data_IF_653293551395
#
_entry.id   IF_653293551395
#
_cell.length_a   1.000
_cell.length_b   1.000
_cell.length_c   1.000
_cell.angle_alpha   90.00
_cell.angle_beta   90.00
_cell.angle_gamma   90.00
#
_symmetry.space_group_name_H-M   'P 1'
#
loop_
_entity.id
_entity.type
_entity.pdbx_description
1 polymer ?
#
# COMPACT_ATOMS: atom_id res chain seq x y z
N UNK A 1 -8.14 -1.38 84.51
CA UNK A 1 -9.40 -1.08 83.58
C UNK A 1 -9.13 -0.59 82.01
N UNK A 2 -8.87 -1.95 81.28
CA UNK A 2 -8.74 -1.39 79.78
C UNK A 2 -9.77 -1.65 78.73
N UNK A 3 -10.35 -0.94 78.81
CA UNK A 3 -11.35 -1.16 77.32
C UNK A 3 -10.86 -1.62 76.30
N UNK A 4 -11.24 -2.61 75.86
CA UNK A 4 -11.16 -3.20 74.33
C UNK A 4 -12.29 -2.83 73.61
N UNK A 5 -11.42 -2.23 72.17
CA UNK A 5 -12.39 -1.55 70.91
C UNK A 5 -12.80 -2.43 70.06
N UNK A 6 -13.62 -2.77 69.47
CA UNK A 6 -13.97 -3.79 68.53
C UNK A 6 -13.65 -3.10 67.24
N UNK A 7 -13.32 -3.51 66.06
CA UNK A 7 -12.85 -3.10 64.83
C UNK A 7 -14.23 -4.09 64.13
N UNK A 8 -14.67 -3.49 63.72
CA UNK A 8 -15.90 -4.15 62.79
C UNK A 8 -15.51 -3.75 61.12
N UNK A 9 -14.54 -5.15 60.77
CA UNK A 9 -14.68 -4.89 59.51
C UNK A 9 -15.86 -5.16 58.55
N UNK A 10 -16.36 -4.07 57.84
CA UNK A 10 -17.24 -4.00 56.39
C UNK A 10 -17.20 -4.93 55.08
N UNK A 11 -17.00 -6.46 54.84
CA UNK A 11 -16.78 -7.02 54.04
C UNK A 11 -17.74 -6.79 52.78
N UNK A 12 -16.53 -5.80 51.96
CA UNK A 12 -17.04 -5.63 50.35
C UNK A 12 -17.57 -6.49 49.75
N UNK A 13 -18.75 -7.08 49.19
CA UNK A 13 -18.80 -8.12 48.14
C UNK A 13 -18.50 -7.49 47.19
N UNK A 14 -17.39 -8.10 46.72
CA UNK A 14 -17.03 -7.71 45.06
C UNK A 14 -18.38 -8.79 43.61
N UNK A 15 -18.98 -7.88 43.39
CA UNK A 15 -19.74 -8.38 42.16
C UNK A 15 -18.77 -8.74 41.09
N UNK A 16 -18.92 -10.24 40.22
CA UNK A 16 -18.01 -10.04 39.08
C UNK A 16 -19.06 -9.48 38.53
N UNK A 17 -18.48 -9.13 37.59
CA UNK A 17 -19.12 -8.04 36.15
C UNK A 17 -19.00 -9.22 34.99
N UNK A 18 -19.76 -9.99 34.67
CA UNK A 18 -19.84 -10.82 33.27
C UNK A 18 -19.89 -10.13 32.65
N UNK A 19 -18.27 -9.84 31.66
CA UNK A 19 -18.66 -9.34 30.46
C UNK A 19 -19.54 -10.36 29.03
N UNK A 20 -20.29 -9.68 29.52
CA UNK A 20 -21.74 -10.03 27.97
C UNK A 20 -20.85 -9.68 26.96
N UNK A 21 -20.20 -10.82 26.12
CA UNK A 21 -19.63 -11.17 24.52
C UNK A 21 -21.36 -11.33 24.11
N UNK A 22 -21.61 -9.93 23.65
CA UNK A 22 -22.49 -10.26 22.65
C UNK A 22 -21.98 -10.88 21.42
N UNK A 23 -22.05 -12.25 21.13
CA UNK A 23 -21.97 -13.16 19.82
C UNK A 23 -23.07 -12.32 18.91
N UNK A 24 -21.94 -11.74 18.04
CA UNK A 24 -23.15 -10.91 16.54
C UNK A 24 -23.72 -11.82 15.70
N UNK A 25 -24.73 -11.98 15.51
CA UNK A 25 -25.71 -13.01 15.00
C UNK A 25 -24.96 -13.90 13.92
N UNK A 26 -24.50 -14.90 13.83
CA UNK A 26 -23.70 -15.84 13.18
C UNK A 26 -24.87 -15.77 11.39
N UNK A 27 -24.66 -15.13 10.57
CA UNK A 27 -25.34 -15.01 9.51
C UNK A 27 -25.57 -13.70 8.30
N UNK A 28 -24.83 -12.40 8.83
CA UNK A 28 -24.94 -11.74 7.33
C UNK A 28 -23.65 -12.39 6.93
N UNK A 29 -23.35 -12.46 5.60
CA UNK A 29 -21.82 -12.31 4.87
C UNK A 29 -21.50 -10.79 4.86
N UNK A 30 -20.60 -10.97 5.65
CA UNK A 30 -19.78 -9.26 5.33
C UNK A 30 -19.90 -8.67 3.96
N UNK A 31 -20.14 -7.63 3.53
CA UNK A 31 -20.20 -7.58 2.04
C UNK A 31 -19.53 -6.16 1.76
N UNK A 32 -18.15 -6.24 2.46
CA UNK A 32 -17.34 -5.16 2.34
C UNK A 32 -15.72 -5.76 1.83
N UNK A 33 -15.50 -5.06 1.00
CA UNK A 33 -13.93 -5.08 0.83
C UNK A 33 -13.11 -5.21 1.78
N UNK A 34 -12.25 -6.08 2.29
CA UNK A 34 -11.38 -5.90 3.23
C UNK A 34 -9.85 -5.08 2.59
N UNK A 35 -9.43 -4.31 3.11
CA UNK A 35 -7.70 -3.38 2.14
C UNK A 35 -7.15 -3.41 3.16
N UNK A 36 -6.06 -4.28 3.25
CA UNK A 36 -4.93 -4.61 4.28
C UNK A 36 -4.00 -3.74 3.51
N UNK A 37 -3.28 -2.27 4.11
CA UNK A 37 -1.96 -1.69 3.96
C UNK A 37 -0.92 -2.78 4.90
N UNK A 38 -0.53 -3.79 4.45
CA UNK A 38 0.58 -4.80 5.23
C UNK A 38 2.21 -3.31 5.13
N UNK A 39 2.23 -3.79 6.86
CA UNK A 39 3.10 -3.13 7.15
C UNK A 39 4.50 -4.51 6.84
N UNK A 40 5.89 -3.83 5.70
CA UNK A 40 6.77 -4.41 5.09
C UNK A 40 7.69 -3.54 5.49
N UNK A 41 7.97 -2.67 6.01
CA UNK A 41 8.68 -1.33 6.19
C UNK A 41 9.34 -0.67 5.31
N UNK A 42 8.37 -0.05 4.57
CA UNK A 42 8.54 1.10 3.10
C UNK A 42 8.84 -0.19 1.90
N UNK A 43 7.95 -1.10 2.12
CA UNK A 43 8.18 -1.77 0.51
C UNK A 43 6.68 -1.52 0.19
N UNK A 44 6.41 -2.12 -0.93
CA UNK A 44 5.07 -2.14 -1.73
C UNK A 44 4.69 -3.38 -0.78
N UNK A 45 3.19 -3.40 -0.48
CA UNK A 45 2.45 -4.47 0.66
C UNK A 45 1.06 -4.35 0.46
N UNK A 46 -0.16 -4.54 -0.85
CA UNK A 46 -1.28 -4.09 0.07
C UNK A 46 -2.14 -5.35 -1.00
N UNK A 47 -2.95 -6.19 0.55
CA UNK A 47 -3.94 -7.20 0.00
C UNK A 47 -5.85 -6.33 0.25
N UNK A 48 -5.83 -6.75 -1.15
CA UNK A 48 -7.49 -6.51 -0.80
C UNK A 48 -8.21 -7.65 -1.06
N UNK A 49 -9.11 -8.58 0.02
CA UNK A 49 -10.26 -9.52 0.05
C UNK A 49 -11.43 -9.26 0.00
N UNK A 50 -12.10 -9.70 -1.23
CA UNK A 50 -13.43 -9.19 -1.26
C UNK A 50 -14.57 -10.44 -0.75
N UNK A 51 -16.27 -9.93 -0.63
CA UNK A 51 -16.96 -10.47 0.37
C UNK A 51 -16.98 -12.19 -0.04
N UNK A 52 -16.93 -12.49 -1.83
CA UNK A 52 -16.89 -13.94 -1.93
C UNK A 52 -15.28 -14.77 -1.77
N UNK A 53 -14.49 -13.90 -0.87
CA UNK A 53 -12.91 -14.33 -0.59
C UNK A 53 -12.43 -14.60 -1.69
N UNK A 54 -12.18 -13.55 -3.12
CA UNK A 54 -11.22 -13.11 -3.91
C UNK A 54 -10.47 -12.27 -3.45
N UNK A 55 -9.03 -12.58 -3.80
CA UNK A 55 -7.68 -11.52 -3.11
C UNK A 55 -6.83 -11.24 -4.32
N UNK A 56 -6.95 -10.21 -4.12
CA UNK A 56 -5.48 -9.32 -5.12
C UNK A 56 -4.18 -9.00 -3.87
N UNK A 57 -3.48 -9.17 -4.10
CA UNK A 57 -2.16 -8.95 -3.89
C UNK A 57 -1.25 -7.77 -4.52
N UNK A 58 -0.87 -6.45 -3.92
CA UNK A 58 -0.12 -5.39 -4.70
C UNK A 58 1.27 -5.71 -4.16
N UNK A 59 2.31 -6.29 -5.05
CA UNK A 59 3.60 -6.19 -4.13
C UNK A 59 3.82 -6.95 -3.09
N UNK A 60 4.83 -7.50 -2.57
CA UNK A 60 5.54 -8.59 -2.17
C UNK A 60 6.38 -7.72 -0.79
N UNK A 61 6.66 -6.64 -1.04
CA UNK A 61 7.99 -6.32 -0.15
C UNK A 61 9.11 -6.29 0.31
N UNK A 62 10.01 -6.43 1.20
CA UNK A 62 11.18 -6.27 1.40
C UNK A 62 11.53 -8.27 1.09
N UNK A 63 12.84 -8.39 0.61
CA UNK A 63 13.48 -9.50 1.23
C UNK A 63 13.32 -10.35 2.16
N UNK A 64 13.44 -11.96 2.19
CA UNK A 64 13.21 -12.60 3.47
C UNK A 64 14.26 -12.29 4.37
N UNK A 65 15.50 -11.82 3.88
CA UNK A 65 16.73 -11.81 4.72
C UNK A 65 16.85 -10.15 4.40
N UNK A 66 16.34 -9.52 5.88
CA UNK A 66 16.24 -7.63 5.28
C UNK A 66 16.72 -7.15 6.74
N UNK A 67 17.06 -6.51 6.80
CA UNK A 67 17.56 -5.47 8.16
C UNK A 67 16.73 -4.46 8.63
N UNK A 68 15.66 -4.69 7.66
CA UNK A 68 14.02 -3.67 8.34
C UNK A 68 13.01 -4.38 8.69
N UNK A 69 12.75 -5.44 8.31
CA UNK A 69 12.02 -6.47 8.88
C UNK A 69 12.38 -7.78 10.00
N UNK A 70 13.64 -7.66 10.06
CA UNK A 70 14.46 -8.25 11.31
C UNK A 70 13.88 -9.74 10.14
N UNK A 71 13.51 -10.72 11.78
CA UNK A 71 12.74 -12.03 11.83
C UNK A 71 11.88 -12.02 11.56
N UNK A 72 10.91 -11.11 11.37
CA UNK A 72 9.57 -11.29 10.61
C UNK A 72 9.19 -10.43 9.23
N UNK A 73 9.99 -11.65 8.64
CA UNK A 73 10.24 -11.12 7.33
C UNK A 73 8.61 -10.61 6.64
N UNK A 74 8.64 -9.84 5.20
CA UNK A 74 7.76 -9.34 4.18
C UNK A 74 6.40 -10.36 3.99
N UNK A 75 7.42 -11.49 3.58
CA UNK A 75 6.06 -12.64 3.36
C UNK A 75 5.24 -13.24 4.11
N UNK A 76 6.37 -13.46 5.63
CA UNK A 76 5.19 -14.14 6.80
C UNK A 76 4.64 -12.58 7.18
N UNK A 77 4.60 -11.54 7.12
CA UNK A 77 3.52 -10.11 7.43
C UNK A 77 2.27 -10.60 6.68
N UNK A 78 2.37 -10.44 5.45
CA UNK A 78 1.68 -10.58 4.34
C UNK A 78 0.79 -12.06 4.28
N UNK A 79 1.30 -13.43 4.82
CA UNK A 79 1.02 -14.37 5.11
C UNK A 79 -0.10 -14.22 5.77
N UNK A 80 0.58 -13.61 7.82
CA UNK A 80 -0.24 -13.16 8.68
C UNK A 80 -1.71 -12.71 8.38
N UNK A 81 -1.40 -11.22 7.57
CA UNK A 81 -2.51 -10.53 6.77
C UNK A 81 -3.64 -11.05 6.07
N UNK A 82 -3.15 -11.86 5.38
CA UNK A 82 -4.10 -13.04 3.82
C UNK A 82 -4.99 -14.06 5.47
N UNK A 83 -4.26 -14.85 6.40
CA UNK A 83 -5.24 -15.58 7.26
C UNK A 83 -6.08 -15.31 8.20
N UNK A 84 -5.40 -13.73 8.35
CA UNK A 84 -6.61 -13.33 9.62
C UNK A 84 -8.09 -13.00 8.46
N UNK A 85 -7.84 -12.69 7.45
CA UNK A 85 -8.78 -12.87 6.47
C UNK A 85 -9.29 -14.10 5.99
N UNK A 86 -9.08 -14.75 6.30
CA UNK A 86 -9.39 -16.47 5.98
C UNK A 86 -9.04 -16.98 4.60
N UNK A 87 -8.23 -16.20 4.17
CA UNK A 87 -7.54 -16.27 2.94
C UNK A 87 -5.94 -17.54 2.73
N UNK A 88 -6.39 -18.47 1.93
CA UNK A 88 -5.12 -19.68 1.75
C UNK A 88 -4.61 -19.90 0.41
N UNK A 89 -5.21 -18.14 -0.23
CA UNK A 89 -4.37 -18.43 -1.47
C UNK A 89 -4.56 -17.34 -2.27
N UNK A 90 -4.14 -16.69 -3.24
CA UNK A 90 -3.73 -15.04 -3.28
C UNK A 90 -4.09 -15.54 -4.56
N UNK A 91 -5.46 -15.09 -5.32
CA UNK A 91 -6.02 -15.52 -6.87
C UNK A 91 -5.28 -14.14 -7.77
N UNK A 92 -5.04 -13.25 -7.41
CA UNK A 92 -3.75 -12.25 -8.42
C UNK A 92 -2.72 -11.78 -7.76
N UNK A 93 -1.79 -11.59 -7.84
CA UNK A 93 -0.71 -10.81 -7.54
C UNK A 93 -0.11 -9.67 -8.63
N UNK A 94 -0.63 -8.74 -8.50
CA UNK A 94 0.33 -7.35 -9.15
C UNK A 94 1.55 -7.04 -8.85
N UNK A 95 2.96 -7.07 -9.85
CA UNK A 95 3.96 -6.60 -9.19
C UNK A 95 4.36 -5.16 -10.03
N UNK A 96 4.26 -3.95 -8.98
CA UNK A 96 4.39 -2.85 -10.09
C UNK A 96 5.82 -2.51 -10.89
N UNK A 97 6.62 -2.72 -10.13
CA UNK A 97 8.19 -2.81 -10.80
C UNK A 97 9.09 -4.30 -10.17
N UNK A 98 10.45 -3.90 -10.22
CA UNK A 98 10.87 -4.93 -9.82
C UNK A 98 12.01 -4.69 -8.97
N UNK A 99 12.22 -3.60 -8.31
CA UNK A 99 12.99 -3.03 -6.47
C UNK A 99 12.67 -3.95 -6.05
N UNK A 100 13.92 -4.36 -4.66
CA UNK A 100 13.64 -5.41 -4.09
C UNK A 100 13.30 -5.24 -3.09
N UNK A 101 12.07 -3.78 -2.20
CA UNK A 101 11.28 -3.71 -1.64
C UNK A 101 9.85 -3.94 -2.32
N UNK A 102 9.92 -4.28 -3.40
CA UNK A 102 7.90 -4.50 -3.99
C UNK A 102 8.43 -6.23 -4.28
N UNK A 103 9.43 -6.55 -5.08
CA UNK A 103 9.20 -8.33 -5.27
C UNK A 103 10.15 -9.26 -3.82
N UNK A 104 10.96 -8.55 -3.51
CA UNK A 104 11.85 -9.07 -2.26
C UNK A 104 10.98 -10.16 -2.02
N UNK A 105 10.34 -10.52 -1.17
CA UNK A 105 9.26 -10.86 -0.38
C UNK A 105 8.42 -12.08 -1.88
N UNK A 106 8.58 -12.37 -2.22
CA UNK A 106 7.93 -13.35 -3.57
C UNK A 106 8.49 -14.46 -2.78
N UNK A 107 9.90 -14.89 -2.78
CA UNK A 107 10.13 -16.41 -2.66
C UNK A 107 9.63 -17.04 -1.69
N UNK A 108 9.55 -15.91 -0.69
CA UNK A 108 9.50 -16.76 0.84
C UNK A 108 7.26 -16.79 0.79
N UNK A 109 6.97 -15.86 0.08
CA UNK A 109 5.31 -15.74 -0.10
C UNK A 109 4.82 -16.92 -0.39
N UNK A 110 5.85 -17.62 -1.43
CA UNK A 110 5.23 -18.72 -2.87
C UNK A 110 5.56 -20.04 -1.47
N UNK A 111 6.74 -20.21 -0.81
CA UNK A 111 6.97 -21.22 0.02
C UNK A 111 5.46 -21.23 1.18
N UNK A 112 5.22 -20.14 1.36
CA UNK A 112 3.66 -19.78 2.40
C UNK A 112 2.38 -19.86 1.65
N UNK A 113 2.23 -19.70 0.47
CA UNK A 113 0.74 -19.69 0.13
C UNK A 113 0.96 -19.67 -1.23
N UNK A 114 0.19 -20.37 -1.84
CA UNK A 114 -0.12 -20.72 -3.90
C UNK A 114 -0.54 -19.38 -4.26
N UNK A 115 0.24 -18.67 -5.32
CA UNK A 115 -0.56 -17.80 -6.30
C UNK A 115 -0.86 -18.10 -7.45
N UNK A 116 -2.11 -17.43 -7.51
CA UNK A 116 -2.76 -18.18 -9.34
C UNK A 116 -2.12 -17.31 -10.92
N UNK A 117 -2.25 -15.94 -10.40
CA UNK A 117 -2.16 -15.28 -11.62
C UNK A 117 -1.31 -13.78 -11.50
N UNK A 118 -0.16 -14.03 -12.02
CA UNK A 118 1.01 -12.84 -11.98
C UNK A 118 0.51 -11.71 -12.71
N UNK A 119 1.00 -10.78 -12.34
CA UNK A 119 0.35 -9.53 -13.61
C UNK A 119 1.86 -8.24 -13.31
N UNK A 120 2.31 -7.87 -14.16
CA UNK A 120 3.54 -7.31 -14.10
C UNK A 120 3.75 -6.12 -15.34
N UNK A 121 4.11 -5.42 -15.64
CA UNK A 121 4.59 -4.51 -16.91
C UNK A 121 5.59 -5.17 -17.87
N UNK A 122 5.92 -6.51 -17.95
CA UNK A 122 7.19 -7.06 -18.98
C UNK A 122 8.47 -6.74 -18.57
N UNK A 123 9.29 -6.86 -19.48
CA UNK A 123 10.73 -6.46 -19.08
C UNK A 123 11.24 -5.69 -18.14
N UNK A 124 11.91 -5.98 -17.46
CA UNK A 124 13.17 -5.04 -16.65
C UNK A 124 13.77 -4.23 -17.78
N UNK A 125 13.84 -2.82 -17.46
CA UNK A 125 14.73 -1.86 -18.10
C UNK A 125 15.71 -1.27 -17.62
N UNK A 126 15.85 -1.11 -15.93
CA UNK A 126 17.16 -0.92 -15.70
C UNK A 126 18.19 -1.77 -15.53
N UNK A 127 19.34 -0.83 -16.50
CA UNK A 127 20.60 -1.51 -17.00
C UNK A 127 21.81 -1.33 -16.01
N UNK A 128 21.19 -0.25 -14.91
CA UNK A 128 22.36 0.23 -13.69
C UNK A 128 22.67 -0.32 -12.77
N UNK A 129 23.81 -0.61 -12.23
CA UNK A 129 23.92 -1.41 -10.86
C UNK A 129 22.88 -1.13 -9.85
N UNK A 130 22.70 0.28 -9.87
CA UNK A 130 21.52 0.97 -8.73
C UNK A 130 20.73 1.91 -9.01
N UNK A 131 19.90 2.61 -8.68
CA UNK A 131 19.37 3.87 -8.99
C UNK A 131 19.57 5.19 -8.80
N UNK A 132 21.32 5.06 -8.23
CA UNK A 132 21.26 6.45 -7.74
C UNK A 132 22.30 7.36 -9.77
N UNK A 133 21.75 8.75 -9.66
CA UNK A 133 22.33 9.12 -10.27
C UNK A 133 23.80 8.82 -11.15
N UNK A 134 24.16 8.29 -12.45
CA UNK A 134 25.48 8.03 -12.33
C UNK A 134 26.14 6.77 -12.01
N UNK A 135 25.34 5.76 -11.26
CA UNK A 135 25.45 4.05 -11.39
C UNK A 135 26.12 3.66 -12.57
N UNK A 136 27.19 2.75 -12.61
CA UNK A 136 27.77 2.32 -13.91
C UNK A 136 26.52 1.63 -14.47
N UNK A 137 26.71 1.10 -15.82
CA UNK A 137 26.01 0.47 -16.81
C UNK A 137 26.43 -1.16 -16.39
N UNK A 138 25.70 -2.44 -16.12
CA UNK A 138 25.78 -3.43 -15.99
C UNK A 138 25.23 -4.86 -16.86
N UNK A 139 26.26 -5.47 -16.87
CA UNK A 139 25.86 -6.86 -18.17
C UNK A 139 24.97 -7.60 -17.02
N UNK A 140 23.69 -7.27 -18.33
CA UNK A 140 22.26 -7.93 -18.42
C UNK A 140 22.26 -9.58 -18.44
N UNK A 141 23.35 -9.99 -19.00
CA UNK A 141 23.99 -11.53 -18.78
C UNK A 141 24.18 -12.56 -17.62
N UNK A 142 25.03 -11.40 -16.58
CA UNK A 142 25.44 -11.48 -16.10
C UNK A 142 25.47 -10.54 -14.61
N UNK A 143 24.15 -10.38 -14.22
CA UNK A 143 23.67 -9.16 -13.55
C UNK A 143 24.38 -9.71 -12.28
N UNK A 144 24.84 -8.04 -11.45
CA UNK A 144 25.48 -8.05 -10.18
C UNK A 144 24.22 -8.86 -9.08
N UNK A 145 24.79 -9.57 -7.72
CA UNK A 145 23.91 -9.68 -6.94
C UNK A 145 23.15 -7.98 -6.34
N UNK A 146 22.05 -8.25 -6.00
CA UNK A 146 21.41 -6.85 -5.43
C UNK A 146 20.23 -5.66 -5.93
N UNK A 147 21.17 -5.68 -8.05
CA UNK A 147 20.71 -5.29 -8.77
C UNK A 147 19.41 -5.71 -9.33
N UNK A 148 18.36 -4.78 -9.48
CA UNK A 148 17.08 -4.59 -10.10
C UNK A 148 17.19 -6.23 -11.12
N UNK A 149 18.03 -5.53 -11.63
CA UNK A 149 18.09 -6.99 -13.06
C UNK A 149 18.00 -8.55 -12.70
N UNK A 150 19.08 -8.51 -11.60
CA UNK A 150 19.17 -9.79 -10.81
C UNK A 150 17.99 -10.03 -9.68
N UNK A 151 17.13 -9.29 -9.37
CA UNK A 151 15.99 -9.00 -8.87
C UNK A 151 14.60 -10.39 -10.09
N UNK A 152 14.76 -9.47 -11.29
CA UNK A 152 13.78 -9.32 -12.11
C UNK A 152 14.18 -11.42 -12.66
N UNK A 153 15.46 -11.06 -12.91
CA UNK A 153 16.01 -12.60 -13.52
C UNK A 153 15.61 -13.92 -12.53
N UNK A 154 15.46 -13.38 -10.90
CA UNK A 154 14.87 -14.36 -9.69
C UNK A 154 13.42 -14.69 -10.08
N UNK A 155 12.72 -13.25 -10.30
CA UNK A 155 11.41 -13.30 -10.09
C UNK A 155 10.82 -13.95 -11.69
N UNK A 156 11.16 -14.10 -13.10
CA UNK A 156 11.24 -14.59 -14.04
C UNK A 156 11.10 -16.13 -13.32
N UNK A 157 12.14 -16.42 -12.92
CA UNK A 157 12.65 -18.03 -12.44
C UNK A 157 11.59 -18.95 -11.32
N UNK A 158 10.86 -17.75 -10.72
CA UNK A 158 9.76 -18.33 -9.50
C UNK A 158 8.58 -18.33 -10.39
N UNK A 159 7.91 -17.87 -11.14
CA UNK A 159 6.69 -17.26 -11.80
C UNK A 159 6.91 -18.27 -13.27
N UNK A 160 7.85 -19.02 -13.31
CA UNK A 160 8.20 -20.26 -14.62
C UNK A 160 7.02 -20.66 -14.02
N UNK A 161 6.14 -21.35 -15.16
CA UNK A 161 4.73 -22.26 -15.24
C UNK A 161 4.00 -21.80 -14.66
N UNK A 162 3.69 -20.69 -14.08
CA UNK A 162 2.67 -19.89 -13.37
C UNK A 162 1.93 -19.14 -14.39
N UNK A 163 0.67 -18.49 -14.24
CA UNK A 163 0.08 -18.04 -15.45
C UNK A 163 0.44 -16.75 -15.13
N UNK A 164 0.89 -15.82 -16.32
CA UNK A 164 1.55 -14.88 -15.95
C UNK A 164 1.10 -13.76 -17.11
N UNK A 165 0.25 -12.53 -16.91
CA UNK A 165 -0.01 -11.26 -18.03
C UNK A 165 0.93 -10.21 -17.81
N UNK A 166 1.49 -9.80 -18.93
CA UNK A 166 2.04 -8.46 -19.14
C UNK A 166 0.71 -7.56 -19.29
N UNK A 167 0.98 -6.56 -18.43
CA UNK A 167 0.08 -5.64 -18.21
C UNK A 167 0.35 -4.04 -19.46
N UNK A 168 -1.18 -4.22 -19.70
CA UNK A 168 -0.80 -2.50 -20.42
C UNK A 168 -2.17 -1.37 -20.16
N UNK A 169 -1.35 -0.15 -20.09
CA UNK A 169 -2.23 0.55 -20.06
C UNK A 169 -3.65 0.70 -20.36
N UNK A 170 -5.14 0.64 -19.91
CA UNK A 170 -6.10 0.09 -20.46
C UNK A 170 -6.87 -0.92 -20.26
N UNK A 171 -5.67 -1.86 -19.88
CA UNK A 171 -6.40 -3.44 -19.36
C UNK A 171 -6.76 -3.38 -18.00
N UNK A 172 -8.62 -4.12 -17.88
CA UNK A 172 -9.26 -4.42 -17.18
C UNK A 172 -9.37 -5.87 -16.56
N UNK A 173 -8.96 -5.87 -15.39
CA UNK A 173 -8.86 -7.14 -14.63
C UNK A 173 -10.12 -7.11 -13.85
N UNK A 174 -10.62 -8.53 -13.40
CA UNK A 174 -12.10 -8.49 -12.13
C UNK A 174 -11.43 -9.75 -11.37
N UNK A 175 -11.13 -9.42 -10.02
CA UNK A 175 -11.21 -9.84 -8.88
C UNK A 175 -12.60 -10.16 -7.89
N UNK A 176 -13.23 -10.91 -7.98
CA UNK A 176 -14.73 -10.96 -7.21
C UNK A 176 -15.36 -10.06 -7.70
N UNK A 177 -15.37 -9.12 -6.94
CA UNK A 177 -16.41 -7.80 -7.44
C UNK A 177 -15.24 -6.70 -7.41
N UNK A 178 -14.07 -6.68 -7.48
CA UNK A 178 -13.37 -5.82 -8.10
C UNK A 178 -13.11 -5.50 -9.40
N UNK A 179 -13.10 -4.24 -9.92
CA UNK A 179 -12.45 -3.94 -11.09
C UNK A 179 -11.63 -3.16 -10.94
N UNK A 180 -9.97 -3.83 -11.61
CA UNK A 180 -8.63 -3.44 -11.98
C UNK A 180 -8.65 -2.61 -12.86
N UNK A 181 -8.24 -1.39 -13.20
CA UNK A 181 -8.30 -0.96 -14.44
C UNK A 181 -6.47 -0.01 -14.20
N UNK A 182 -5.68 -0.84 -15.46
CA UNK A 182 -4.17 -0.45 -15.44
C UNK A 182 -4.18 1.30 -16.31
N UNK A 183 -3.38 2.08 -15.71
CA UNK A 183 -3.65 3.72 -15.92
C UNK A 183 -2.47 3.67 -16.75
N UNK A 184 -1.51 3.24 -15.83
CA UNK A 184 -0.01 3.32 -17.12
C UNK A 184 0.79 1.73 -16.41
N UNK A 185 1.43 1.46 -17.34
CA UNK A 185 2.31 0.27 -17.83
C UNK A 185 3.47 0.25 -18.24
N UNK A 186 4.99 0.20 -18.32
CA UNK A 186 5.94 -0.06 -19.26
C UNK A 186 6.20 1.49 -19.64
N UNK A 187 6.08 2.71 -18.72
CA UNK A 187 6.21 4.05 -19.03
C UNK A 187 4.73 4.39 -20.11
N UNK A 188 4.27 3.69 -20.34
CA UNK A 188 2.94 3.96 -21.03
C UNK A 188 1.78 4.36 -20.55
N UNK A 189 1.40 6.05 -20.65
CA UNK A 189 0.41 6.05 -19.89
C UNK A 189 -0.83 5.89 -21.15
N UNK A 190 -2.27 5.55 -20.48
CA UNK A 190 -3.64 5.83 -20.59
C UNK A 190 -3.93 6.50 -21.69
N UNK A 191 -3.99 6.12 -23.21
CA UNK A 191 -3.96 6.80 -24.38
C UNK A 191 -5.59 8.13 -24.28
N UNK A 192 -6.03 7.77 -23.25
CA UNK A 192 -7.91 8.21 -23.37
C UNK A 192 -8.42 8.40 -21.81
N UNK A 193 -8.65 9.65 -21.22
CA UNK A 193 -8.98 9.71 -19.99
C UNK A 193 -10.69 8.37 -19.72
N UNK A 194 -10.42 8.20 -18.46
CA UNK A 194 -11.38 7.40 -17.72
C UNK A 194 -12.90 8.01 -17.71
N UNK A 195 -13.84 7.34 -17.75
CA UNK A 195 -15.11 7.68 -17.52
C UNK A 195 -15.09 9.21 -16.62
N UNK A 196 -15.32 10.48 -16.05
CA UNK A 196 -15.48 11.24 -15.11
C UNK A 196 -14.05 12.07 -15.46
N UNK A 197 -13.23 11.64 -16.24
CA UNK A 197 -12.08 12.37 -16.11
C UNK A 197 -11.96 12.99 -17.32
N UNK A 198 -10.91 13.79 -17.84
CA UNK A 198 -10.75 14.57 -19.30
C UNK A 198 -10.96 15.81 -18.70
N UNK A 199 -10.64 16.84 -17.34
CA UNK A 199 -10.73 18.44 -17.22
C UNK A 199 -9.16 18.53 -17.08
N UNK A 200 -8.92 19.99 -17.75
CA UNK A 200 -7.88 20.46 -17.94
C UNK A 200 -6.67 20.49 -15.95
N UNK A 201 -5.94 20.24 -16.00
CA UNK A 201 -5.65 20.30 -14.99
C UNK A 201 -4.38 21.37 -14.29
N UNK A 202 -5.10 22.65 -13.43
CA UNK A 202 -4.49 23.70 -13.15
C UNK A 202 -3.04 23.55 -12.24
N UNK A 203 -3.08 22.06 -11.16
CA UNK A 203 -1.86 21.88 -10.96
C UNK A 203 -0.71 21.78 -11.83
N UNK A 204 -0.71 21.83 -12.90
CA UNK A 204 0.39 21.02 -13.64
C UNK A 204 1.52 22.49 -13.83
N UNK A 205 1.09 23.82 -13.61
CA UNK A 205 2.02 24.97 -13.65
C UNK A 205 3.19 24.28 -12.42
N UNK A 206 4.75 24.21 -13.16
CA UNK A 206 5.88 23.78 -12.20
C UNK A 206 6.47 23.12 -12.54
N UNK A 207 5.26 21.74 -13.33
CA UNK A 207 5.93 20.09 -13.80
C UNK A 207 6.72 20.48 -14.39
N UNK A 208 7.06 21.63 -14.82
CA UNK A 208 8.15 21.47 -15.88
C UNK A 208 9.87 21.20 -15.35
N UNK A 209 10.47 20.29 -16.45
CA UNK A 209 11.92 20.14 -15.74
C UNK A 209 12.14 19.00 -14.42
N UNK A 210 10.90 18.42 -14.10
CA UNK A 210 11.26 17.21 -13.33
C UNK A 210 12.01 15.97 -13.35
N UNK A 211 12.80 15.77 -13.29
CA UNK A 211 14.06 14.61 -14.22
C UNK A 211 13.61 13.85 -13.34
N UNK A 212 13.44 12.62 -14.17
CA UNK A 212 13.28 11.41 -13.15
C UNK A 212 14.66 10.65 -12.36
N UNK A 213 14.76 10.45 -11.37
CA UNK A 213 15.86 10.54 -10.40
C UNK A 213 15.39 9.29 -9.77
N UNK A 214 14.50 8.30 -10.08
CA UNK A 214 14.19 7.61 -9.02
C UNK A 214 14.42 5.90 -9.69
N UNK A 215 15.60 5.95 -11.31
CA UNK A 215 15.54 4.49 -11.61
C UNK A 215 14.27 4.70 -12.93
N UNK A 216 14.90 3.61 -13.75
CA UNK A 216 13.97 3.40 -14.63
C UNK A 216 12.34 2.34 -14.45
N UNK A 217 13.01 1.55 -13.42
CA UNK A 217 11.87 0.96 -12.92
C UNK A 217 10.83 1.21 -12.24
N UNK A 218 11.14 2.42 -11.34
CA UNK A 218 10.27 3.25 -11.08
C UNK A 218 8.68 4.06 -11.97
N UNK A 219 10.11 4.78 -12.73
CA UNK A 219 8.86 5.02 -14.19
C UNK A 219 7.70 4.14 -14.88
N UNK A 220 8.25 2.93 -14.64
CA UNK A 220 7.53 1.90 -15.13
C UNK A 220 6.60 1.05 -14.63
N UNK A 221 6.60 1.11 -13.36
CA UNK A 221 5.21 0.60 -12.03
C UNK A 221 4.25 0.69 -13.00
N UNK A 222 3.31 -0.89 -12.98
CA UNK A 222 2.20 -0.91 -13.23
C UNK A 222 1.16 -0.03 -11.97
N UNK A 223 0.74 1.22 -12.61
CA UNK A 223 -0.58 1.99 -11.85
C UNK A 223 -1.75 1.58 -12.25
N UNK A 224 -2.33 1.76 -11.30
CA UNK A 224 -4.17 1.03 -11.40
C UNK A 224 -4.76 2.24 -10.67
N UNK A 225 -6.15 1.65 -11.12
CA UNK A 225 -6.94 2.21 -10.40
C UNK A 225 -8.42 1.06 -10.21
N UNK A 226 -8.71 0.71 -8.68
CA UNK A 226 -9.49 -0.56 -8.48
C UNK A 226 -10.52 0.42 -7.82
N UNK A 227 -11.57 -0.33 -8.27
CA UNK A 227 -12.81 0.10 -7.79
C UNK A 227 -13.71 -0.85 -7.32
N UNK A 228 -14.32 -0.31 -6.14
CA UNK A 228 -15.51 -1.37 -5.66
C UNK A 228 -16.68 -0.57 -5.45
N UNK A 229 -17.87 -0.69 -6.15
CA UNK A 229 -19.04 -0.08 -5.88
C UNK A 229 -18.78 1.54 -5.91
N UNK A 230 -19.08 2.56 -5.33
CA UNK A 230 -19.13 3.86 -5.54
C UNK A 230 -17.32 3.87 -5.52
N UNK A 231 -16.57 3.34 -4.41
CA UNK A 231 -15.18 3.78 -4.45
C UNK A 231 -13.94 3.35 -4.98
N UNK A 232 -13.41 4.64 -5.44
CA UNK A 232 -12.32 4.58 -6.38
C UNK A 232 -10.76 4.38 -5.65
N UNK A 233 -9.96 3.21 -5.31
CA UNK A 233 -8.52 3.61 -5.13
C UNK A 233 -7.83 3.82 -5.87
N UNK A 234 -6.90 4.46 -5.70
CA UNK A 234 -5.38 4.71 -6.55
C UNK A 234 -4.49 4.03 -5.79
N UNK A 235 -3.04 3.24 -6.41
CA UNK A 235 -2.27 2.37 -6.61
C UNK A 235 -1.00 2.58 -7.48
N UNK A 236 -0.55 3.26 -7.10
CA UNK A 236 0.41 3.53 -8.28
C UNK A 236 1.80 3.45 -8.57
N UNK A 237 2.08 2.42 -7.02
CA UNK A 237 3.62 1.86 -7.13
C UNK A 237 4.58 2.65 -6.78
N UNK A 238 5.44 2.85 -7.51
CA UNK A 238 6.85 3.72 -7.39
C UNK A 238 6.54 4.82 -8.44
N UNK A 239 5.50 4.99 -9.06
CA UNK A 239 5.48 5.77 -9.93
C UNK A 239 5.88 7.07 -10.27
N UNK A 240 7.26 7.85 -10.61
CA UNK A 240 7.83 9.15 -10.94
C UNK A 240 6.93 9.65 -11.36
N UNK A 241 7.30 11.26 -10.85
CA UNK A 241 6.82 12.60 -10.83
C UNK A 241 6.61 12.90 -12.53
N UNK A 242 7.94 12.47 -13.33
CA UNK A 242 7.92 12.71 -15.14
C UNK A 242 6.77 11.72 -15.47
N UNK A 243 6.71 10.60 -15.05
CA UNK A 243 5.44 9.90 -15.47
C UNK A 243 3.37 10.19 -15.09
N UNK A 244 3.89 10.63 -13.57
CA UNK A 244 2.80 10.79 -13.05
C UNK A 244 2.01 12.38 -14.59
N UNK A 245 3.08 13.10 -14.53
CA UNK A 245 2.75 14.02 -15.60
C UNK A 245 2.13 13.80 -16.93
N UNK A 246 2.28 12.57 -17.18
CA UNK A 246 1.79 12.12 -18.49
C UNK A 246 0.35 11.31 -18.51
N UNK A 247 0.12 10.93 -17.17
CA UNK A 247 -1.60 11.20 -17.00
C UNK A 247 -2.21 11.86 -16.66
N UNK A 248 -1.31 13.15 -15.81
CA UNK A 248 -2.08 14.44 -14.81
C UNK A 248 -2.46 15.57 -15.57
N UNK A 249 -1.27 15.58 -17.00
CA UNK A 249 -0.81 17.04 -17.50
C UNK A 249 -1.15 17.20 -18.95
N UNK A 250 -1.59 18.17 -20.00
CA UNK A 250 -2.42 18.99 -18.88
C UNK A 250 -3.60 18.45 -18.48
N UNK A 251 -4.21 17.46 -19.28
CA UNK A 251 -5.46 16.58 -18.90
C UNK A 251 -5.21 15.77 -18.05
N UNK A 252 -6.33 15.65 -16.94
CA UNK A 252 -6.29 15.02 -16.18
C UNK A 252 -6.81 13.48 -16.70
N UNK A 253 -6.44 12.64 -16.61
CA UNK A 253 -6.57 11.27 -17.66
C UNK A 253 -7.50 9.86 -16.43
N UNK A 254 -7.33 10.02 -15.30
CA UNK A 254 -7.68 9.30 -14.29
C UNK A 254 -8.73 9.71 -13.32
N UNK A 255 -9.21 10.89 -12.73
CA UNK A 255 -9.93 11.55 -12.10
C UNK A 255 -9.94 10.95 -10.85
N UNK A 256 -11.00 11.74 -10.11
CA UNK A 256 -10.93 11.81 -8.81
C UNK A 256 -11.01 10.21 -8.09
N UNK A 257 -10.22 9.85 -7.36
CA UNK A 257 -10.35 8.74 -6.28
C UNK A 257 -10.73 9.00 -4.88
N UNK A 258 -10.86 7.91 -4.22
CA UNK A 258 -11.79 7.79 -2.82
C UNK A 258 -10.64 7.82 -1.52
N UNK A 259 -10.10 6.88 -1.98
CA UNK A 259 -8.75 6.24 -1.31
C UNK A 259 -7.61 6.45 -2.60
N UNK A 260 -6.09 6.99 -2.19
CA UNK A 260 -5.18 6.92 -2.16
C UNK A 260 -3.60 6.42 -1.42
N UNK A 261 -3.53 4.97 -1.81
CA UNK A 261 -2.45 4.73 -1.70
C UNK A 261 -1.09 5.11 -2.06
N UNK A 262 -0.09 6.10 -1.04
CA UNK A 262 0.37 6.98 -1.10
C UNK A 262 1.97 7.04 -2.20
N UNK A 263 1.74 7.20 -3.83
CA UNK A 263 2.77 6.57 -4.18
C UNK A 263 4.03 6.64 -3.67
N UNK A 264 5.35 5.89 -4.10
CA UNK A 264 6.45 5.44 -3.52
C UNK A 264 6.79 5.92 -2.13
N UNK A 265 5.94 5.78 -1.28
CA UNK A 265 6.00 5.46 0.04
C UNK A 265 5.92 7.15 0.62
N UNK A 266 5.42 7.99 -0.10
CA UNK A 266 5.80 9.31 0.15
C UNK A 266 6.90 9.68 -0.03
N UNK A 267 8.02 9.73 -0.69
CA UNK A 267 9.35 9.91 -1.15
C UNK A 267 9.10 11.33 -2.42
N UNK A 268 10.39 12.07 -2.03
CA UNK A 268 10.28 13.34 -3.03
C UNK A 268 10.09 13.06 -4.63
N UNK A 269 10.28 11.91 -5.49
CA UNK A 269 9.97 11.55 -6.46
C UNK A 269 8.67 11.09 -7.64
N UNK A 270 8.13 11.18 -6.57
CA UNK A 270 6.74 11.18 -6.58
C UNK A 270 5.58 12.02 -5.62
N UNK A 271 4.01 11.53 -6.01
CA UNK A 271 3.44 12.21 -5.69
C UNK A 271 3.41 13.55 -5.68
N UNK A 272 3.49 14.19 -7.07
CA UNK A 272 3.27 15.19 -7.41
C UNK A 272 2.00 15.93 -6.78
N UNK A 273 1.99 17.34 -7.27
CA UNK A 273 0.93 18.28 -6.48
C UNK A 273 0.07 18.21 -7.57
N UNK A 274 -0.07 18.23 -9.04
CA UNK A 274 -0.76 17.65 -10.01
C UNK A 274 -1.18 16.45 -9.62
N UNK A 275 -0.64 15.56 -9.96
CA UNK A 275 -1.19 14.06 -9.30
C UNK A 275 -2.17 14.47 -8.21
N UNK A 276 -1.95 14.66 -6.75
CA UNK A 276 -2.08 14.41 -6.01
C UNK A 276 -3.67 15.46 -5.62
N UNK A 277 -3.29 16.24 -6.17
CA UNK A 277 -4.72 17.51 -6.52
C UNK A 277 -5.89 16.77 -7.92
N UNK A 278 -5.46 16.47 -8.65
CA UNK A 278 -6.59 15.72 -9.50
C UNK A 278 -7.03 14.62 -9.01
N UNK A 279 -6.16 13.53 -8.07
CA UNK A 279 -6.77 12.62 -7.56
C UNK A 279 -7.78 12.69 -6.00
N UNK A 280 -7.56 13.98 -5.76
CA UNK A 280 -7.88 14.59 -4.57
C UNK A 280 -9.01 13.45 -3.83
N UNK A 281 -7.63 12.80 -3.09
CA UNK A 281 -8.39 11.34 -2.08
C UNK A 281 -9.24 12.13 -0.95
N UNK A 282 -9.57 11.40 -0.49
CA UNK A 282 -10.60 11.64 0.53
C UNK A 282 -9.79 10.81 1.66
N UNK A 283 -9.34 10.19 1.77
CA UNK A 283 -8.13 8.95 2.47
C UNK A 283 -7.15 8.87 2.10
N UNK A 284 -5.91 9.13 2.48
CA UNK A 284 -4.54 8.55 2.33
C UNK A 284 -3.47 8.02 2.86
N UNK A 285 -2.93 6.77 2.69
CA UNK A 285 -2.29 5.91 3.19
C UNK A 285 -0.60 5.68 2.79
N UNK A 286 0.03 6.79 3.70
CA UNK A 286 1.81 6.34 3.26
C UNK A 286 2.04 5.01 3.87
N UNK A 287 2.19 4.14 2.88
CA UNK A 287 3.04 2.74 2.89
C UNK A 287 4.91 3.04 3.36
N UNK A 288 4.99 4.40 4.09
CA UNK A 288 6.55 4.43 4.53
C UNK A 288 6.94 3.53 5.61
N UNK A 289 8.56 3.18 6.13
CA UNK A 289 9.16 2.45 7.10
C UNK A 289 9.31 3.61 8.26
N UNK A 290 9.98 3.21 9.00
CA UNK A 290 10.63 3.94 10.33
C UNK A 290 11.57 5.02 9.54
N UNK A 291 12.44 4.77 8.50
CA UNK A 291 13.60 5.24 7.77
C UNK A 291 13.68 5.47 6.51
N UNK A 292 12.04 5.59 5.67
CA UNK A 292 11.72 5.01 4.21
C UNK A 292 10.90 5.92 3.81
N UNK A 293 10.80 7.27 3.08
CA UNK A 293 9.15 7.79 2.89
C UNK A 293 8.93 8.74 4.06
N UNK A 294 8.11 9.37 3.65
CA UNK A 294 6.87 10.43 4.87
C UNK A 294 7.81 11.78 4.78
N UNK A 295 8.32 11.87 3.05
CA UNK A 295 8.78 12.53 2.69
C UNK A 295 8.22 14.22 3.25
N UNK A 296 8.64 15.41 4.16
CA UNK A 296 7.38 16.60 4.70
C UNK A 296 6.75 17.46 3.69
N UNK A 297 7.50 17.52 1.98
CA UNK A 297 6.70 18.34 1.20
C UNK A 297 5.87 17.10 0.22
N UNK A 298 5.76 15.92 0.43
CA UNK A 298 4.94 15.09 -0.28
C UNK A 298 3.71 15.14 0.53
N UNK A 299 4.00 14.63 2.46
CA UNK A 299 3.34 14.47 3.06
C UNK A 299 2.50 15.86 3.41
N UNK A 300 3.10 16.93 3.23
CA UNK A 300 1.94 18.17 3.11
C UNK A 300 1.16 18.50 1.73
N UNK A 301 1.64 17.53 0.25
CA UNK A 301 0.92 17.56 -0.52
C UNK A 301 -0.06 17.00 -0.15
N UNK A 302 -0.48 15.53 0.52
CA UNK A 302 -1.26 15.37 0.63
C UNK A 302 -2.21 15.61 1.56
N UNK A 303 -1.84 16.31 2.52
CA UNK A 303 -2.61 17.00 3.43
C UNK A 303 -3.37 17.84 3.25
N UNK A 304 -3.05 18.79 2.05
CA UNK A 304 -3.64 20.01 1.38
C UNK A 304 -4.13 19.79 0.12
N UNK A 305 -4.16 18.44 -0.46
CA UNK A 305 -5.45 17.91 -1.01
C UNK A 305 -6.69 18.03 -1.18
N UNK A 306 -7.66 18.81 -1.86
CA UNK A 306 -8.50 19.72 -1.81
C UNK A 306 -9.80 18.53 -1.21
N UNK A 307 -10.24 17.50 -1.35
CA UNK A 307 -11.02 16.48 -0.23
C UNK A 307 -10.35 15.70 0.79
N UNK A 308 -9.12 15.91 1.12
CA UNK A 308 -8.57 15.18 2.32
C UNK A 308 -9.31 15.48 3.55
N UNK A 309 -9.81 13.71 4.29
CA UNK A 309 -10.07 13.80 5.57
C UNK A 309 -9.23 13.16 6.22
N UNK A 310 -8.65 12.54 5.53
CA UNK A 310 -7.63 11.65 6.94
C UNK A 310 -6.28 10.89 6.04
N UNK A 311 -5.14 11.46 6.89
CA UNK A 311 -3.68 10.45 6.12
C UNK A 311 -3.38 9.49 7.74
N UNK A 312 -3.20 8.63 7.00
CA UNK A 312 -2.62 7.01 7.66
C UNK A 312 -1.03 6.69 7.58
N UNK A 313 -0.39 6.31 8.06
CA UNK A 313 1.00 6.19 8.15
C UNK A 313 1.06 4.64 8.93
N UNK A 314 2.19 4.09 7.78
CA UNK A 314 2.40 2.55 8.58
C UNK A 314 3.37 3.01 9.84
N UNK A 315 4.03 3.56 9.47
CA UNK A 315 5.38 4.42 10.88
C UNK A 315 5.55 5.46 10.78
N UNK A 316 5.73 5.66 12.37
CA UNK A 316 6.09 7.45 12.62
C UNK A 316 8.03 6.82 12.00
N UNK A 317 7.90 8.13 10.84
CA UNK A 317 9.26 8.50 10.28
C UNK A 317 10.27 8.77 11.30
N UNK A 318 11.47 8.16 11.04
CA UNK A 318 12.56 9.32 12.04
C UNK A 318 13.46 9.43 11.55
N UNK A 319 13.30 9.79 10.13
CA UNK A 319 14.28 10.77 9.02
C UNK A 319 13.50 12.26 9.11
N UNK A 320 12.06 12.02 9.58
CA UNK A 320 11.23 13.29 9.08
C UNK A 320 10.31 13.23 10.33
N UNK A 321 10.32 13.12 11.49
CA UNK A 321 9.69 13.70 12.51
C UNK A 321 8.94 14.44 12.53
N UNK A 322 8.66 15.53 11.92
CA UNK A 322 7.87 16.72 11.65
C UNK A 322 6.90 16.60 10.26
N UNK A 323 7.07 15.19 9.84
CA UNK A 323 6.05 14.90 8.88
C UNK A 323 5.11 14.11 9.39
N UNK A 324 5.07 13.50 10.75
CA UNK A 324 4.33 12.44 11.21
C UNK A 324 3.06 13.42 11.53
N UNK A 325 2.07 12.35 11.35
CA UNK A 325 0.48 12.36 11.07
C UNK A 325 0.37 12.38 12.99
N UNK A 326 -1.36 12.70 13.18
CA UNK A 326 -1.18 11.79 14.65
C UNK A 326 -1.10 10.52 14.98
N UNK A 327 -0.34 10.91 16.31
CA UNK A 327 0.07 8.96 16.25
C UNK A 327 -1.01 7.87 17.01
N UNK A 328 -2.34 8.41 16.65
CA UNK A 328 -3.25 7.51 16.79
C UNK A 328 -3.68 7.15 15.27
N UNK A 329 -3.50 7.71 14.27
CA UNK A 329 -3.52 7.48 12.80
C UNK A 329 -2.21 6.59 12.01
N UNK A 330 -0.71 6.51 13.02
CA UNK A 330 0.10 6.02 12.80
C UNK A 330 0.41 4.43 13.44
N UNK A 331 0.26 3.15 12.54
CA UNK A 331 0.17 1.92 12.67
C UNK A 331 1.20 1.53 13.57
N UNK A 332 2.97 1.49 13.68
CA UNK A 332 3.60 1.61 13.98
C UNK A 332 4.42 2.94 14.50
N UNK A 333 5.01 2.50 15.67
CA UNK A 333 5.09 4.20 16.92
C UNK A 333 6.75 3.75 16.93
N UNK A 334 7.43 2.61 16.73
CA UNK A 334 8.58 2.20 17.32
C UNK A 334 9.39 2.55 16.27
N UNK A 335 10.97 2.25 16.80
CA UNK A 335 11.68 2.89 16.00
C UNK A 335 13.00 2.08 16.10
N UNK A 336 12.56 0.77 16.78
CA UNK A 336 13.44 -0.76 17.17
C UNK A 336 12.70 -1.69 16.66
N UNK A 337 13.59 -2.00 15.21
CA UNK A 337 12.93 -3.41 14.80
C UNK A 337 12.31 -4.56 15.76
N UNK A 338 13.61 -4.55 16.41
CA UNK A 338 13.24 -5.64 17.77
C UNK A 338 12.07 -5.36 18.44
N UNK A 339 11.25 -4.21 18.48
CA UNK A 339 9.90 -4.38 18.99
C UNK A 339 9.26 -3.65 18.48
N UNK A 340 9.38 -3.90 16.90
CA UNK A 340 8.12 -3.77 15.45
C UNK A 340 7.58 -4.96 15.78
N UNK A 341 6.37 -4.68 15.83
CA UNK A 341 5.18 -5.74 15.93
C UNK A 341 4.30 -5.74 14.38
N UNK A 342 4.69 -5.18 13.79
CA UNK A 342 4.06 -4.96 12.53
C UNK A 342 2.77 -4.98 12.26
N UNK A 343 1.98 -3.97 12.91
CA UNK A 343 0.47 -3.49 12.57
C UNK A 343 0.68 -2.87 11.55
N UNK A 344 -0.63 -3.39 10.93
CA UNK A 344 -1.31 -2.85 9.98
C UNK A 344 -2.03 -1.55 9.93
N UNK A 345 -2.55 -1.11 8.63
CA UNK A 345 -3.76 -0.70 8.50
C UNK A 345 -4.50 -0.91 7.89
N UNK A 346 -5.66 -1.54 8.58
CA UNK A 346 -6.98 -2.17 7.88
C UNK A 346 -7.43 -1.00 7.35
N UNK A 347 -8.69 -1.35 6.04
CA UNK A 347 -9.53 -0.29 5.63
C UNK A 347 -10.91 -1.97 5.14
N UNK A 348 -11.78 -1.45 5.93
CA UNK A 348 -13.55 -1.91 5.43
C UNK A 348 -14.23 -1.03 4.63
N UNK A 349 -14.49 -1.43 2.78
CA UNK A 349 -14.96 -0.34 2.38
C UNK A 349 -16.43 -0.84 1.94
N UNK A 350 -17.38 -0.48 1.93
CA UNK A 350 -18.41 -0.99 1.76
C UNK A 350 -19.00 -0.44 0.11
N UNK A 351 -19.98 -1.36 -0.79
CA UNK A 351 -19.95 -0.61 -1.71
C UNK A 351 -21.20 0.72 -1.79
N UNK A 352 -21.53 1.05 -1.19
CA UNK A 352 -22.14 2.32 -0.96
C UNK A 352 -21.04 3.89 -1.09
N UNK A 353 -20.39 3.38 -0.25
CA UNK A 353 -19.22 4.63 -0.39
C UNK A 353 -18.70 4.75 1.11
N UNK A 354 -19.21 3.99 2.13
CA UNK A 354 -18.65 3.71 3.27
C UNK A 354 -17.30 3.31 3.34
N UNK A 355 -16.43 4.41 3.99
CA UNK A 355 -14.44 3.68 4.70
C UNK A 355 -14.25 4.12 5.53
N UNK A 356 -14.21 2.85 6.18
CA UNK A 356 -13.84 2.75 8.14
C UNK A 356 -12.43 2.39 7.22
N UNK A 357 -11.49 3.69 8.10
CA UNK A 357 -9.78 2.97 8.42
C UNK A 357 -9.74 2.59 9.81
N UNK A 358 -9.27 2.05 10.14
CA UNK A 358 -8.51 0.92 11.54
C UNK A 358 -7.42 0.74 11.67
N UNK A 359 -6.38 0.95 13.11
CA UNK A 359 -5.59 0.96 12.84
C UNK A 359 -5.56 -0.49 14.06
N UNK A 360 -4.82 -1.32 13.31
CA UNK A 360 -4.37 -2.50 14.37
C UNK A 360 -3.22 -2.45 15.45
N UNK A 361 -2.59 -1.19 16.01
CA UNK A 361 -1.96 -1.05 17.27
C UNK A 361 -2.85 -0.76 18.46
N UNK A 362 -4.00 0.24 18.14
CA UNK A 362 -4.84 1.11 18.77
C UNK A 362 -6.37 0.48 18.50
N UNK A 363 -6.86 0.21 17.82
CA UNK A 363 -8.27 -0.39 17.38
C UNK A 363 -8.85 1.26 17.50
N UNK A 364 -8.07 2.34 17.31
CA UNK A 364 -8.70 3.70 16.57
C UNK A 364 -9.21 3.44 15.15
N UNK A 365 -10.80 3.96 15.33
CA UNK A 365 -10.94 3.53 14.01
C UNK A 365 -11.56 5.15 13.42
N UNK A 366 -11.80 5.59 12.37
CA UNK A 366 -12.17 6.51 11.92
C UNK A 366 -12.89 6.54 10.26
N UNK A 367 -14.71 6.62 10.27
CA UNK A 367 -15.14 6.44 9.14
C UNK A 367 -15.06 7.81 8.01
N UNK A 368 -15.69 7.09 6.86
CA UNK A 368 -15.43 8.52 5.84
C UNK A 368 -16.50 8.33 4.72
N UNK A 369 -16.98 8.95 4.16
CA UNK A 369 -17.38 8.30 2.81
C UNK A 369 -17.18 9.13 1.56
N UNK A 370 -17.26 8.22 0.64
CA UNK A 370 -16.98 8.38 -0.70
C UNK A 370 -18.82 9.42 -1.67
N UNK A 371 -18.19 10.25 -2.09
CA UNK A 371 -18.98 11.48 -2.71
C UNK A 371 -19.16 11.06 -4.15
#
# INVERSE_FOLDING_TARGET
MFRKIGLFRKAVKSIPFAALLLAAPAGAKDDALQMVAVDVEGGGGTLFVTPDGKSLLIDTGNPEVSRVTGDNPSSARIQAAASALGVKKIDYLIITHYHSDHIGGLEGLLARMPIGTFIDHGPNRETTASTNPGAPQIDLKNPPPGSTAAGYNKYMQLIAGHKHIVAKAGDVFHVGGLTVTVVMADAKPLARPLPGAGEDNPACVGMEGMANNGGEENARSTASVISYGKVRIAAFGDLTWDREKDLFCPTDKVGKVDVYIATHHSTGLSGSPAAVNALAPIVAIAGNGARKGADPERMKTIQNSPRIQGVWQLHASTANPQANVDPQMIANISTDPAKDKAYNLRLRIEKDGKITVINERTGYNKTYEAK
#
